data_IF_693936766904
#
_entry.id   IF_693936766904
#
_cell.length_a   1.000
_cell.length_b   1.000
_cell.length_c   1.000
_cell.angle_alpha   90.00
_cell.angle_beta   90.00
_cell.angle_gamma   90.00
#
_symmetry.space_group_name_H-M   'P 1'
#
loop_
_entity.id
_entity.type
_entity.pdbx_description
1 polymer ?
#
# COMPACT_ATOMS: atom_id res chain seq x y z
N UNK A 1 -20.16 -6.19 67.81
CA UNK A 1 -19.79 -7.01 66.50
C UNK A 1 -18.79 -6.89 66.05
N UNK A 2 -18.05 -8.55 66.22
CA UNK A 2 -16.64 -8.48 65.30
C UNK A 2 -16.53 -8.50 63.84
N UNK A 3 -15.56 -7.46 63.73
CA UNK A 3 -15.24 -6.93 62.01
C UNK A 3 -14.58 -8.64 61.38
N UNK A 4 -15.32 -8.84 59.94
CA UNK A 4 -15.03 -9.71 59.00
C UNK A 4 -13.31 -9.89 58.51
N UNK A 5 -12.59 -10.90 58.77
CA UNK A 5 -11.17 -10.16 58.25
C UNK A 5 -10.74 -10.89 56.79
N UNK A 6 -12.18 -11.14 56.07
CA UNK A 6 -11.71 -11.55 54.56
C UNK A 6 -12.01 -10.73 53.47
N UNK A 7 -11.33 -9.54 54.02
CA UNK A 7 -11.03 -9.05 52.47
C UNK A 7 -9.93 -9.19 51.55
N UNK A 8 -10.45 -9.74 50.45
CA UNK A 8 -9.39 -10.46 49.34
C UNK A 8 -8.72 -9.49 48.97
N UNK A 9 -7.06 -10.10 48.93
CA UNK A 9 -6.02 -9.27 48.98
C UNK A 9 -6.09 -9.58 46.92
N UNK A 10 -6.97 -10.86 46.48
CA UNK A 10 -6.26 -10.76 44.99
C UNK A 10 -7.20 -10.13 44.00
N UNK A 11 -8.14 -9.07 44.23
CA UNK A 11 -8.48 -7.92 43.30
C UNK A 11 -7.52 -7.07 43.04
N UNK A 12 -6.84 -6.36 43.74
CA UNK A 12 -5.88 -5.34 44.03
C UNK A 12 -4.59 -5.52 43.19
N UNK A 13 -4.01 -7.04 43.56
CA UNK A 13 -3.35 -7.35 42.54
C UNK A 13 -3.57 -7.29 40.82
N UNK A 14 -4.81 -7.60 40.70
CA UNK A 14 -5.16 -8.17 39.52
C UNK A 14 -5.10 -6.33 38.55
N UNK A 15 -5.81 -5.75 39.07
CA UNK A 15 -6.15 -3.96 38.87
C UNK A 15 -4.62 -3.98 38.64
N UNK A 16 -3.82 -3.76 39.45
CA UNK A 16 -2.37 -3.46 39.34
C UNK A 16 -1.47 -4.03 37.78
N UNK A 17 -1.69 -5.31 37.91
CA UNK A 17 -1.36 -5.91 36.79
C UNK A 17 -2.01 -5.57 35.36
N UNK A 18 -3.56 -5.60 35.44
CA UNK A 18 -4.13 -4.91 34.30
C UNK A 18 -3.47 -3.34 33.63
N UNK A 19 -3.59 -2.58 34.72
CA UNK A 19 -2.91 -1.49 34.48
C UNK A 19 -1.60 -1.07 34.17
N UNK A 20 -0.78 -1.89 34.62
CA UNK A 20 0.81 -2.15 33.81
C UNK A 20 1.09 -2.62 32.62
N UNK A 21 0.11 -3.50 32.52
CA UNK A 21 -0.17 -4.64 30.92
C UNK A 21 -0.40 -3.43 29.86
N UNK A 22 -1.55 -2.76 30.37
CA UNK A 22 -2.70 -1.85 28.85
C UNK A 22 -1.51 -0.72 28.89
N UNK A 23 -0.71 0.26 29.72
CA UNK A 23 0.50 0.75 29.58
C UNK A 23 1.69 0.44 28.58
N UNK A 24 1.79 -1.08 29.28
CA UNK A 24 3.31 -1.37 28.25
C UNK A 24 2.78 -1.17 26.82
N UNK A 25 1.35 -1.93 26.89
CA UNK A 25 1.02 -2.26 25.18
C UNK A 25 0.54 -0.41 24.66
N UNK A 26 -0.11 0.61 25.34
CA UNK A 26 -0.23 1.76 24.54
C UNK A 26 1.34 2.51 24.45
N UNK A 27 2.29 2.28 25.11
CA UNK A 27 3.43 2.45 24.74
C UNK A 27 4.21 1.73 24.03
N UNK A 28 4.18 0.90 23.97
CA UNK A 28 4.55 0.11 22.36
C UNK A 28 3.98 0.45 20.93
N UNK A 29 2.53 0.12 21.33
CA UNK A 29 1.92 0.89 19.97
C UNK A 29 2.12 2.49 19.58
N UNK A 30 2.28 3.31 20.59
CA UNK A 30 2.88 4.68 20.42
C UNK A 30 4.43 4.52 19.83
N UNK A 31 5.23 3.88 20.26
CA UNK A 31 6.74 3.35 19.96
C UNK A 31 6.22 3.11 18.26
N UNK A 32 6.08 2.16 18.02
CA UNK A 32 5.66 1.64 17.05
C UNK A 32 5.21 2.53 15.99
N UNK A 33 4.46 3.71 16.10
CA UNK A 33 3.38 4.35 15.66
C UNK A 33 4.77 5.92 15.43
N UNK A 34 5.36 5.98 15.85
CA UNK A 34 6.23 7.41 16.15
C UNK A 34 7.18 6.62 15.37
N UNK A 35 7.89 5.51 15.38
CA UNK A 35 8.73 4.65 14.44
C UNK A 35 8.21 4.54 13.10
N UNK A 36 7.50 4.73 13.10
CA UNK A 36 6.56 4.72 11.30
C UNK A 36 6.48 6.23 10.97
N UNK A 37 6.44 7.19 11.73
CA UNK A 37 6.21 8.67 11.15
C UNK A 37 7.54 8.62 10.75
N UNK A 38 8.81 8.40 11.39
CA UNK A 38 9.83 8.91 11.54
C UNK A 38 10.43 8.20 9.68
N UNK A 39 9.92 6.83 9.57
CA UNK A 39 10.45 6.31 8.72
C UNK A 39 9.81 6.82 7.24
N UNK A 40 8.76 7.39 7.43
CA UNK A 40 7.85 8.53 6.35
C UNK A 40 8.31 9.03 6.16
N UNK A 41 8.79 10.12 7.07
CA UNK A 41 9.79 11.37 7.28
C UNK A 41 11.56 10.81 6.55
N UNK A 42 11.79 10.08 6.75
CA UNK A 42 13.01 9.50 5.83
C UNK A 42 13.38 9.04 4.65
N UNK A 43 11.26 8.54 4.04
CA UNK A 43 11.26 8.48 2.98
C UNK A 43 10.75 9.50 1.81
N UNK A 44 10.90 10.65 2.40
CA UNK A 44 10.85 11.98 2.05
C UNK A 44 12.31 12.23 1.33
N UNK A 45 13.59 11.48 1.90
CA UNK A 45 14.65 11.42 0.81
C UNK A 45 15.13 10.44 0.70
N UNK A 46 15.29 9.41 0.99
CA UNK A 46 15.79 7.97 1.69
C UNK A 46 15.30 7.12 0.71
N UNK A 47 15.25 6.22 -0.45
CA UNK A 47 14.86 5.55 -1.10
C UNK A 47 14.79 4.09 0.07
N UNK A 48 13.55 3.85 -0.16
CA UNK A 48 12.99 2.27 0.65
C UNK A 48 14.17 1.20 0.49
N UNK A 49 14.90 0.07 1.16
CA UNK A 49 15.56 -1.15 0.10
C UNK A 49 14.70 -2.11 0.50
N UNK A 50 13.85 -1.97 1.12
CA UNK A 50 12.58 -2.95 1.30
C UNK A 50 11.45 -2.75 1.93
N UNK A 51 10.26 -3.40 1.89
CA UNK A 51 9.09 -2.74 2.71
C UNK A 51 8.63 -4.24 3.15
N UNK A 52 7.34 -3.71 3.90
CA UNK A 52 6.60 -5.13 4.69
C UNK A 52 6.20 -5.92 3.85
N UNK A 53 5.56 -5.68 2.45
CA UNK A 53 5.50 -6.44 1.35
C UNK A 53 6.44 -7.79 0.86
N UNK A 54 7.85 -6.81 1.37
CA UNK A 54 8.92 -7.36 0.02
C UNK A 54 9.56 -8.82 1.44
N UNK A 55 9.25 -8.51 2.30
CA UNK A 55 9.51 -9.12 3.53
C UNK A 55 8.68 -10.31 3.88
N UNK A 56 7.19 -9.91 3.93
CA UNK A 56 6.27 -10.80 4.20
C UNK A 56 6.62 -11.74 2.48
N UNK A 57 6.91 -11.20 1.72
CA UNK A 57 6.95 -12.34 0.35
C UNK A 57 8.04 -13.15 0.76
N UNK A 58 9.34 -12.95 1.22
CA UNK A 58 10.23 -13.93 1.47
C UNK A 58 9.99 -14.92 2.58
N UNK A 59 9.55 -14.07 3.45
CA UNK A 59 9.61 -14.97 4.75
C UNK A 59 7.72 -15.93 4.38
N UNK A 60 7.28 -15.97 3.22
CA UNK A 60 6.19 -16.82 2.82
C UNK A 60 7.05 -18.04 1.98
N UNK A 61 7.73 -17.42 1.54
CA UNK A 61 9.17 -18.39 0.04
C UNK A 61 9.78 -19.16 1.06
N UNK A 62 10.42 -18.70 2.23
CA UNK A 62 10.58 -19.71 3.01
C UNK A 62 10.05 -20.65 4.04
N UNK A 63 8.78 -20.20 4.38
CA UNK A 63 7.77 -21.16 5.20
C UNK A 63 7.56 -22.36 4.22
N UNK A 64 7.45 -22.20 3.13
CA UNK A 64 6.93 -23.12 2.00
C UNK A 64 7.86 -23.50 1.27
N UNK A 65 9.05 -23.46 1.25
CA UNK A 65 10.21 -24.01 0.89
C UNK A 65 9.87 -23.69 -0.54
N UNK A 66 9.19 -22.65 -1.12
CA UNK A 66 9.66 -22.13 -2.49
C UNK A 66 10.81 -21.43 -3.20
N UNK A 67 11.15 -21.25 -4.39
CA UNK A 67 12.37 -20.39 -4.50
C UNK A 67 11.85 -19.17 -4.83
N UNK A 68 12.68 -18.01 -4.35
CA UNK A 68 12.37 -16.90 -4.10
C UNK A 68 13.34 -15.77 -4.86
N UNK A 69 13.14 -14.93 -5.52
CA UNK A 69 14.02 -14.02 -6.62
C UNK A 69 13.69 -12.57 -6.45
N UNK A 70 13.80 -11.86 -5.51
CA UNK A 70 13.75 -10.69 -5.54
C UNK A 70 14.54 -9.73 -7.10
N UNK A 71 13.22 -9.42 -7.91
CA UNK A 71 14.10 -8.41 -8.43
C UNK A 71 12.97 -6.84 -8.40
N UNK A 72 14.60 -5.84 -7.97
CA UNK A 72 14.19 -4.69 -7.66
C UNK A 72 15.08 -4.16 -7.88
N UNK A 73 14.58 -2.94 -8.37
CA UNK A 73 15.46 -1.44 -9.08
C UNK A 73 14.69 -0.55 -8.57
N UNK A 74 15.08 0.48 -7.52
CA UNK A 74 14.90 2.04 -7.70
C UNK A 74 15.06 2.93 -8.92
N UNK A 75 13.98 3.60 -9.43
CA UNK A 75 14.22 4.73 -10.15
C UNK A 75 13.86 6.01 -9.71
N UNK A 76 14.18 6.67 -9.96
CA UNK A 76 13.74 8.63 -9.60
C UNK A 76 12.18 8.49 -10.75
N UNK A 77 11.27 9.51 -10.19
CA UNK A 77 9.61 9.44 -10.92
C UNK A 77 10.25 9.95 -12.52
N UNK A 78 11.66 10.70 -12.72
CA UNK A 78 11.33 11.38 -13.93
C UNK A 78 12.50 10.59 -14.99
N UNK A 79 12.95 9.39 -14.41
CA UNK A 79 13.30 8.09 -14.98
C UNK A 79 11.90 6.87 -15.24
N UNK A 80 10.79 7.05 -15.10
CA UNK A 80 9.68 6.43 -15.30
C UNK A 80 8.57 7.33 -16.34
N UNK A 81 8.22 6.62 -16.69
CA UNK A 81 7.69 7.26 -18.13
C UNK A 81 6.06 7.51 -18.04
N UNK A 82 5.81 9.04 -18.18
CA UNK A 82 4.94 9.45 -18.15
C UNK A 82 3.35 8.70 -18.47
N UNK A 83 3.38 7.98 -19.49
CA UNK A 83 2.71 7.26 -19.63
C UNK A 83 1.92 6.31 -18.86
N UNK A 84 3.15 5.47 -18.06
CA UNK A 84 3.20 4.54 -16.77
C UNK A 84 2.70 5.25 -15.87
N UNK A 85 3.59 6.26 -15.41
CA UNK A 85 2.86 7.23 -14.07
C UNK A 85 0.93 7.35 -14.41
N UNK A 86 0.74 7.87 -15.42
CA UNK A 86 -0.77 8.33 -15.80
C UNK A 86 -1.68 7.04 -15.61
N UNK A 87 -1.00 5.83 -16.21
CA UNK A 87 -2.00 4.49 -16.10
C UNK A 87 -2.09 4.27 -15.04
N UNK A 88 -0.77 4.26 -14.17
CA UNK A 88 -1.38 3.64 -12.57
C UNK A 88 -2.33 4.91 -11.77
N UNK A 89 -2.33 6.24 -11.88
CA UNK A 89 -2.99 6.96 -11.44
C UNK A 89 -4.87 7.10 -12.36
N UNK A 90 -4.77 6.40 -13.41
CA UNK A 90 -6.23 6.34 -14.14
C UNK A 90 -6.79 5.14 -13.90
N UNK A 91 -5.96 4.22 -13.69
CA UNK A 91 -6.19 2.62 -12.98
C UNK A 91 -7.00 2.85 -11.48
N UNK A 92 -5.64 3.00 -10.43
CA UNK A 92 -5.91 2.97 -8.82
C UNK A 92 -6.32 4.03 -8.03
N UNK A 93 -6.13 5.44 -8.98
CA UNK A 93 -6.35 7.03 -7.76
C UNK A 93 -6.60 7.63 -9.00
N UNK A 94 -7.91 7.90 -9.87
CA UNK A 94 -8.28 8.69 -10.99
C UNK A 94 -7.91 10.32 -10.35
N UNK A 95 -8.46 10.56 -9.15
CA UNK A 95 -8.47 11.59 -8.45
C UNK A 95 -7.47 11.87 -7.15
N UNK A 96 -6.36 11.32 -7.54
CA UNK A 96 -5.07 11.30 -6.67
C UNK A 96 -4.41 12.75 -6.24
N UNK A 97 -4.21 13.34 -7.61
CA UNK A 97 -3.92 15.01 -6.84
C UNK A 97 -4.99 15.98 -6.67
N UNK A 98 -6.20 15.20 -6.28
CA UNK A 98 -7.64 16.38 -6.29
C UNK A 98 -7.61 16.19 -5.01
N UNK A 99 -7.11 14.71 -3.85
CA UNK A 99 -7.40 14.35 -2.11
C UNK A 99 -6.20 14.80 -1.58
N UNK A 100 -6.20 14.30 -0.02
CA UNK A 100 -5.38 14.28 1.04
C UNK A 100 -5.33 13.36 1.80
N UNK A 101 -5.03 12.12 0.69
CA UNK A 101 -4.63 10.49 1.14
C UNK A 101 -5.98 10.02 1.43
N UNK A 102 -7.28 10.54 1.26
CA UNK A 102 -8.52 9.81 0.68
C UNK A 102 -9.69 10.39 0.08
N UNK A 103 -9.99 9.56 -1.00
CA UNK A 103 -10.83 10.01 -1.96
C UNK A 103 -12.15 9.63 -1.13
N UNK A 104 -12.76 10.62 -0.44
CA UNK A 104 -14.44 10.03 0.11
C UNK A 104 -15.29 9.74 -1.18
N UNK A 105 -14.92 10.88 -2.29
CA UNK A 105 -15.89 10.35 -3.36
C UNK A 105 -15.96 8.91 -3.63
N UNK A 106 -15.06 8.83 -4.14
CA UNK A 106 -14.60 7.23 -4.46
C UNK A 106 -14.85 6.12 -3.52
N UNK A 107 -14.96 6.31 -2.15
CA UNK A 107 -15.69 5.44 -1.22
C UNK A 107 -16.99 5.48 -0.99
N UNK A 108 -17.70 6.82 -1.23
CA UNK A 108 -19.09 6.82 -1.62
C UNK A 108 -19.84 5.36 -2.51
N UNK A 109 -18.85 6.49 -3.17
CA UNK A 109 -19.50 5.30 -4.62
C UNK A 109 -19.52 4.00 -4.49
N UNK A 110 -18.51 3.68 -4.09
CA UNK A 110 -17.82 2.14 -3.60
C UNK A 110 -18.96 1.97 -2.49
N UNK A 111 -19.58 2.22 -2.15
CA UNK A 111 -20.31 2.10 -0.82
C UNK A 111 -21.89 1.94 -1.39
N UNK A 112 -22.31 2.72 -2.31
CA UNK A 112 -23.42 2.64 -2.98
C UNK A 112 -23.37 1.37 -3.88
N UNK A 113 -22.38 1.48 -4.39
CA UNK A 113 -22.35 0.24 -5.42
C UNK A 113 -22.92 -0.97 -5.24
N UNK A 114 -21.93 -1.08 -3.80
CA UNK A 114 -21.81 -2.40 -2.93
C UNK A 114 -23.92 -2.98 -2.42
N UNK A 115 -24.42 -1.51 -2.53
CA UNK A 115 -25.58 -1.78 -2.39
C UNK A 115 -26.40 -2.48 -3.10
N UNK A 116 -26.10 -1.88 -4.77
CA UNK A 116 -26.58 -2.07 -5.60
C UNK A 116 -26.29 -3.49 -6.20
N UNK A 117 -25.38 -4.12 -5.30
CA UNK A 117 -24.90 -5.89 -6.41
C UNK A 117 -24.12 -5.11 -7.30
N UNK A 118 -23.51 -4.08 -7.58
CA UNK A 118 -22.28 -3.57 -8.33
C UNK A 118 -20.74 -4.08 -7.93
N UNK A 119 -20.18 -4.45 -9.03
CA UNK A 119 -18.50 -4.59 -8.90
C UNK A 119 -18.13 -3.50 -7.99
N UNK A 120 -17.64 -4.05 -7.32
CA UNK A 120 -17.01 -2.86 -6.35
C UNK A 120 -15.85 -2.52 -6.48
N UNK A 121 -15.86 -0.98 -6.93
CA UNK A 121 -14.84 0.05 -7.21
C UNK A 121 -13.70 0.21 -6.20
N UNK A 122 -12.50 -0.08 -6.41
CA UNK A 122 -11.42 -0.61 -5.05
C UNK A 122 -11.65 1.30 -4.71
N UNK A 123 -12.14 1.60 -3.42
CA UNK A 123 -12.14 2.39 -2.94
C UNK A 123 -10.98 3.18 -1.91
N UNK A 124 -9.42 2.75 -2.18
CA UNK A 124 -7.89 2.78 -1.73
C UNK A 124 -7.35 3.66 -2.50
N UNK A 125 -6.35 4.57 -2.12
CA UNK A 125 -5.99 5.48 -2.90
C UNK A 125 -4.75 5.19 -2.94
N UNK A 126 -3.62 5.51 -3.93
CA UNK A 126 -1.81 5.16 -3.96
C UNK A 126 -1.30 5.33 -2.68
N UNK A 127 -2.03 6.61 -2.00
CA UNK A 127 -0.90 6.61 -0.50
C UNK A 127 -1.52 5.92 0.42
N UNK A 128 -3.07 5.51 0.44
CA UNK A 128 -3.30 4.33 1.55
C UNK A 128 -2.69 2.43 0.85
N UNK A 129 -2.42 2.78 -0.30
CA UNK A 129 -1.55 1.44 -1.04
C UNK A 129 -0.02 1.57 -0.73
N UNK A 130 0.56 2.42 -0.47
CA UNK A 130 1.73 2.72 -0.25
C UNK A 130 2.09 2.95 0.85
N UNK A 131 1.58 3.38 2.07
CA UNK A 131 1.49 2.89 3.50
C UNK A 131 1.23 1.31 3.71
N UNK A 132 0.11 1.13 3.22
CA UNK A 132 -0.05 -0.43 3.32
C UNK A 132 1.34 -1.50 2.58
N UNK A 133 1.86 -1.44 1.83
CA UNK A 133 2.95 -1.67 1.52
C UNK A 133 4.53 -1.47 2.45
N UNK A 134 4.73 -0.37 2.65
CA UNK A 134 5.31 0.22 4.12
C UNK A 134 5.62 -0.73 4.93
N UNK A 135 4.06 -0.85 5.50
CA UNK A 135 4.73 -0.99 7.40
C UNK A 135 3.61 -2.02 7.31
N UNK A 136 2.47 -2.78 6.62
CA UNK A 136 1.60 -3.99 6.66
C UNK A 136 1.65 -5.04 6.20
N UNK A 137 2.11 -4.62 5.25
CA UNK A 137 2.16 -6.42 4.30
C UNK A 137 0.98 -6.54 3.23
N UNK A 138 0.26 -7.93 3.18
CA UNK A 138 -0.93 -7.72 2.20
C UNK A 138 -1.79 -8.65 3.18
N UNK A 139 -1.94 -8.94 4.26
CA UNK A 139 -2.53 -9.34 5.56
C UNK A 139 -4.02 -8.69 5.68
N UNK A 140 -5.33 -8.98 5.75
CA UNK A 140 -6.25 -8.58 5.88
C UNK A 140 -6.97 -8.65 7.33
N UNK A 141 -6.86 -6.90 7.85
CA UNK A 141 -7.24 -6.72 9.39
C UNK A 141 -8.14 -5.50 9.95
N UNK A 142 -8.71 -5.63 10.14
CA UNK A 142 -9.63 -3.87 10.88
C UNK A 142 -8.80 -3.40 11.64
N UNK A 143 -7.90 -3.75 12.18
CA UNK A 143 -7.29 -3.09 13.13
C UNK A 143 -5.80 -2.50 12.03
N UNK A 144 -5.22 -3.21 11.24
CA UNK A 144 -4.40 -3.06 10.12
C UNK A 144 -5.18 -1.74 9.52
N UNK A 145 -6.18 -1.77 8.99
CA UNK A 145 -6.78 -0.48 8.54
C UNK A 145 -7.20 0.61 9.36
N UNK A 146 -7.25 0.15 10.57
CA UNK A 146 -7.36 1.85 11.32
C UNK A 146 -5.66 1.95 11.65
N UNK A 147 -5.10 1.47 11.45
CA UNK A 147 -3.71 1.87 11.36
C UNK A 147 -2.66 2.42 10.11
N UNK A 148 -2.99 1.45 8.98
CA UNK A 148 -3.22 2.31 7.88
C UNK A 148 -3.52 4.41 7.65
N UNK A 149 -5.25 4.00 8.37
CA UNK A 149 -6.05 5.38 8.39
C UNK A 149 -4.95 6.30 9.10
N UNK A 150 -4.44 6.38 10.36
CA UNK A 150 -3.38 7.14 10.87
C UNK A 150 -2.63 7.39 9.91
N UNK A 151 -1.84 6.73 9.62
CA UNK A 151 -0.44 6.79 8.68
C UNK A 151 -1.01 7.67 7.55
N UNK A 152 -1.77 7.29 6.73
CA UNK A 152 -2.06 8.12 5.49
C UNK A 152 -2.30 9.60 5.37
N UNK A 153 -2.88 10.59 6.50
CA UNK A 153 -2.31 12.13 6.53
C UNK A 153 -1.16 12.09 6.90
N UNK A 154 -0.17 11.32 7.70
CA UNK A 154 1.39 12.03 7.98
C UNK A 154 1.79 11.68 6.17
N UNK A 155 1.48 10.77 6.03
CA UNK A 155 2.37 10.36 4.64
C UNK A 155 2.09 11.68 4.20
N UNK A 156 0.69 12.07 3.35
CA UNK A 156 0.43 13.05 2.64
C UNK A 156 1.22 14.82 2.85
N UNK A 157 1.08 14.84 4.35
CA UNK A 157 1.97 15.67 5.05
C UNK A 157 3.47 15.84 4.80
N UNK A 158 3.71 14.77 4.98
CA UNK A 158 5.54 14.83 5.52
C UNK A 158 6.17 14.27 3.62
N UNK A 159 5.76 13.67 3.03
CA UNK A 159 6.07 13.59 1.79
C UNK A 159 5.46 13.58 0.79
N UNK A 160 4.76 14.11 0.33
CA UNK A 160 4.24 15.11 -0.36
C UNK A 160 3.71 14.29 -1.82
N UNK A 161 3.09 14.74 -2.42
CA UNK A 161 2.13 13.83 -4.07
C UNK A 161 3.50 13.24 -4.86
N UNK A 162 3.86 13.83 -5.36
CA UNK A 162 5.18 13.52 -6.07
C UNK A 162 5.83 12.39 -6.01
N UNK A 163 6.22 12.66 -4.48
CA UNK A 163 7.55 11.29 -4.24
C UNK A 163 6.30 10.30 -3.31
N UNK A 164 5.05 10.76 -2.91
CA UNK A 164 4.21 9.36 -2.88
C UNK A 164 3.76 8.60 -4.25
N UNK A 165 3.95 9.29 -5.39
CA UNK A 165 3.67 8.48 -6.62
C UNK A 165 5.22 7.46 -6.70
N UNK A 166 6.63 8.27 -6.86
CA UNK A 166 7.76 7.72 -7.09
C UNK A 166 7.68 6.45 -6.12
N UNK A 167 7.56 6.61 -4.77
CA UNK A 167 7.83 5.56 -3.69
C UNK A 167 6.66 4.47 -4.31
N UNK A 168 5.31 4.92 -3.96
CA UNK A 168 4.31 3.79 -4.86
C UNK A 168 5.07 2.94 -6.42
N UNK A 169 5.24 3.44 -7.15
CA UNK A 169 5.77 2.76 -8.42
C UNK A 169 7.07 2.22 -8.03
N UNK A 170 7.94 2.94 -7.38
CA UNK A 170 9.22 1.56 -7.16
C UNK A 170 8.52 0.52 -6.35
N UNK A 171 8.08 0.68 -4.83
CA UNK A 171 7.96 -0.45 -3.90
C UNK A 171 6.58 -1.20 -4.41
N UNK A 172 5.43 -1.22 -4.94
CA UNK A 172 4.68 -1.99 -5.06
C UNK A 172 4.95 -3.20 -6.22
N UNK A 173 4.04 -4.73 -5.69
CA UNK A 173 4.48 -5.86 -6.41
C UNK A 173 3.84 -5.78 -7.82
N UNK A 174 4.20 -5.87 -8.88
CA UNK A 174 3.91 -6.31 -9.82
C UNK A 174 3.70 -7.83 -10.59
N UNK A 175 4.18 -8.72 -9.61
CA UNK A 175 3.90 -10.13 -10.32
C UNK A 175 5.33 -11.08 -9.07
N UNK A 176 5.29 -12.12 -9.19
CA UNK A 176 5.94 -13.07 -8.26
C UNK A 176 7.20 -12.70 -7.98
N UNK A 177 7.84 -11.89 -6.93
CA UNK A 177 9.35 -11.71 -6.67
C UNK A 177 9.42 -9.99 -7.33
N UNK A 178 8.79 -9.35 -8.48
CA UNK A 178 9.16 -8.45 -9.11
C UNK A 178 8.20 -7.17 -8.98
N UNK A 179 9.62 -6.26 -7.87
CA UNK A 179 8.83 -4.72 -7.04
C UNK A 179 9.34 -3.37 -7.85
N UNK A 180 8.39 -2.80 -8.22
CA UNK A 180 8.67 -1.48 -8.99
C UNK A 180 8.65 -1.73 -10.37
N UNK A 181 8.80 -0.20 -10.86
CA UNK A 181 8.31 0.19 -12.61
C UNK A 181 9.23 -0.86 -13.28
N UNK A 182 10.46 -0.18 -13.01
CA UNK A 182 11.79 -0.86 -13.52
C UNK A 182 12.10 -1.98 -13.64
N UNK A 183 12.23 -2.63 -12.72
CA UNK A 183 12.18 -4.15 -12.34
C UNK A 183 10.98 -5.06 -12.98
N UNK A 184 9.50 -3.93 -13.52
CA UNK A 184 7.91 -4.63 -13.86
C UNK A 184 8.64 -4.44 -15.53
N UNK A 185 9.20 -3.76 -15.97
CA UNK A 185 9.19 -3.55 -17.66
C UNK A 185 10.38 -4.12 -18.15
N UNK A 186 11.89 -4.29 -17.71
CA UNK A 186 12.59 -5.08 -17.37
C UNK A 186 11.81 -6.75 -17.72
N UNK A 187 11.26 -7.26 -16.41
CA UNK A 187 10.44 -8.43 -16.90
C UNK A 187 9.76 -8.85 -17.49
N UNK A 188 8.75 -7.97 -17.88
CA UNK A 188 7.59 -8.37 -19.18
C UNK A 188 7.65 -7.76 -20.67
N UNK A 189 8.51 -6.81 -20.54
CA UNK A 189 8.94 -6.10 -22.37
C UNK A 189 10.06 -6.24 -22.39
N UNK A 190 10.92 -6.37 -21.21
CA UNK A 190 12.81 -6.34 -21.78
C UNK A 190 12.88 -4.35 -21.72
N UNK A 191 12.19 -3.69 -21.70
CA UNK A 191 12.88 -2.23 -21.60
C UNK A 191 13.00 -1.72 -20.40
N UNK A 192 13.10 -0.28 -20.34
CA UNK A 192 12.98 0.93 -19.23
C UNK A 192 11.96 1.09 -18.70
N UNK A 193 11.63 1.53 -17.65
CA UNK A 193 10.36 1.88 -17.09
C UNK A 193 10.59 3.83 -17.92
N UNK A 194 11.49 4.13 -18.40
CA UNK A 194 11.73 4.94 -19.24
C UNK A 194 11.06 4.87 -20.95
N UNK A 195 11.33 3.95 -21.12
CA UNK A 195 10.90 3.57 -23.17
C UNK A 195 9.86 2.46 -23.06
N UNK A 196 9.21 2.39 -21.59
CA UNK A 196 7.84 1.78 -21.98
C UNK A 196 6.71 2.65 -23.03
N UNK A 197 6.19 1.48 -23.75
CA UNK A 197 5.18 2.50 -24.30
C UNK A 197 3.59 2.95 -23.64
N UNK A 198 3.09 3.89 -24.38
CA UNK A 198 1.09 3.49 -23.28
C UNK A 198 0.83 2.75 -23.63
N UNK A 199 0.46 1.65 -24.60
CA UNK A 199 -0.23 0.30 -24.53
C UNK A 199 0.48 -0.08 -23.38
N UNK A 200 1.81 -0.64 -23.33
CA UNK A 200 2.27 -1.48 -22.46
C UNK A 200 2.09 -0.56 -21.21
N UNK A 201 2.13 0.38 -20.62
CA UNK A 201 1.57 1.00 -19.21
C UNK A 201 1.09 0.78 -19.20
N UNK A 202 -0.24 0.98 -19.82
CA UNK A 202 -1.99 0.59 -19.76
C UNK A 202 -2.07 -0.95 -19.11
N UNK A 203 -1.30 -1.93 -19.85
CA UNK A 203 -0.99 -3.26 -19.44
C UNK A 203 -0.44 -3.59 -18.69
N UNK A 204 0.37 -2.93 -17.84
CA UNK A 204 0.94 -3.10 -16.63
C UNK A 204 0.18 -2.59 -15.52
N UNK A 205 -0.54 -1.65 -15.95
CA UNK A 205 -1.31 -0.88 -14.65
C UNK A 205 -2.69 -1.63 -14.34
N UNK A 206 -2.82 -2.31 -15.57
CA UNK A 206 -3.91 -3.15 -15.71
C UNK A 206 -4.00 -4.41 -14.60
N UNK A 207 -2.56 -5.03 -14.35
CA UNK A 207 -2.48 -6.23 -13.66
C UNK A 207 -2.09 -5.86 -11.95
N UNK A 208 -2.07 -4.66 -11.36
CA UNK A 208 -1.56 -4.14 -9.77
C UNK A 208 -2.70 -4.61 -9.26
N UNK A 209 -4.14 -4.80 -9.22
CA UNK A 209 -5.06 -5.29 -8.57
C UNK A 209 -5.31 -6.57 -7.88
N UNK A 210 -4.12 -7.46 -8.90
CA UNK A 210 -4.00 -8.86 -8.37
C UNK A 210 -2.65 -8.99 -9.06
N UNK A 211 -1.73 -8.85 -8.80
CA UNK A 211 -0.55 -9.17 -9.52
C UNK A 211 0.43 -10.41 -9.69
N UNK A 212 -0.46 -11.31 -8.50
CA UNK A 212 0.46 -12.52 -8.68
C UNK A 212 -0.64 -13.70 -9.80
N UNK A 213 -1.82 -13.22 -9.90
CA UNK A 213 -2.28 -13.88 -10.56
C UNK A 213 -2.61 -13.36 -12.00
N UNK A 214 -2.49 -11.55 -12.52
CA UNK A 214 -2.79 -11.52 -14.00
C UNK A 214 -1.34 -11.37 -14.64
N UNK A 215 -1.29 -11.40 -15.47
CA UNK A 215 -0.49 -11.09 -16.61
C UNK A 215 -0.68 -10.06 -17.72
N UNK A 216 0.81 -9.12 -17.95
CA UNK A 216 -0.09 -8.31 -19.14
C UNK A 216 -0.40 -8.30 -20.41
N UNK A 217 -0.18 -9.69 -20.70
CA UNK A 217 -0.51 -9.97 -22.27
C UNK A 217 -2.12 -10.66 -22.34
N UNK A 218 -2.83 -10.44 -20.99
CA UNK A 218 -4.00 -11.49 -20.87
C UNK A 218 -4.82 -9.76 -20.46
N UNK A 219 -4.61 -8.82 -20.49
CA UNK A 219 -5.10 -7.36 -20.04
C UNK A 219 -5.82 -6.75 -21.12
N UNK A 220 -5.57 -7.27 -22.14
CA UNK A 220 -6.27 -5.94 -23.28
C UNK A 220 -7.79 -5.32 -23.34
N UNK A 221 -8.61 -5.69 -22.48
CA UNK A 221 -9.80 -5.61 -21.97
C UNK A 221 -9.88 -4.53 -21.00
N UNK A 222 -9.17 -4.97 -19.84
CA UNK A 222 -8.54 -3.75 -18.78
C UNK A 222 -7.88 -2.45 -19.43
N UNK A 223 -7.10 -2.82 -19.75
CA UNK A 223 -6.07 -1.79 -20.75
C UNK A 223 -6.48 -0.73 -21.79
N UNK A 224 -7.21 -0.95 -22.31
CA UNK A 224 -8.68 -0.45 -23.53
C UNK A 224 -9.41 0.76 -22.03
N UNK A 225 -9.54 0.14 -21.21
CA UNK A 225 -10.52 1.17 -20.05
C UNK A 225 -9.88 2.08 -19.77
N UNK A 226 -8.55 1.33 -18.82
CA UNK A 226 -7.12 2.02 -18.90
C UNK A 226 -6.86 3.68 -19.66
N UNK A 227 -6.85 3.26 -20.82
CA UNK A 227 -6.66 4.59 -21.63
C UNK A 227 -7.18 5.17 -22.36
N UNK A 228 -8.89 4.97 -22.09
CA UNK A 228 -10.44 5.81 -22.50
C UNK A 228 -10.06 6.40 -20.74
N UNK A 229 -9.86 5.98 -20.14
CA UNK A 229 -9.40 7.15 -18.63
C UNK A 229 -8.44 8.11 -18.84
N UNK A 230 -7.35 7.81 -19.28
CA UNK A 230 -6.35 8.94 -19.62
C UNK A 230 -6.77 9.38 -20.51
N UNK A 231 -7.48 9.04 -21.78
CA UNK A 231 -8.27 10.15 -22.52
C UNK A 231 -8.58 11.00 -22.31
N UNK A 232 -10.11 10.35 -20.88
CA UNK A 232 -10.55 11.75 -20.66
C UNK A 232 -9.85 12.89 -20.04
N UNK A 233 -9.40 12.73 -19.59
CA UNK A 233 -8.41 13.91 -18.62
C UNK A 233 -7.42 14.79 -19.28
N UNK A 234 -7.06 14.08 -20.99
CA UNK A 234 -5.94 14.79 -21.67
C UNK A 234 -4.61 14.18 -21.35
N UNK A 235 -4.24 12.57 -21.08
CA UNK A 235 -3.04 11.92 -20.85
C UNK A 235 -3.09 11.19 -22.16
#
# INVERSE_FOLDING_TARGET
>A
MPENPYTHPKTVLRKGFLRSFVRSCVLGTALLWSLAVLILVAARWIDPPTTAVHMERRMQAWIHHTPYHKRYKFVPLNQISPDLQHAVIAAEDARFYQHHGFDWHAIQIAAEGDMEGGRIRGGSTLTQQLVKNLFFGTGRSILRKGAEFTLVPVAELVVGKQRILELYLNVVEWGPGVYGAEAACRYYYRTSAWNIDRQQSARLAAILPLPLKRRPDHMNYYSGLILERMGRVGW
#
